data_IF_823892911702
#
_entry.id   IF_823892911702
#
_cell.length_a   1.000
_cell.length_b   1.000
_cell.length_c   1.000
_cell.angle_alpha   90.00
_cell.angle_beta   90.00
_cell.angle_gamma   90.00
#
_symmetry.space_group_name_H-M   'P 1'
#
loop_
_entity.id
_entity.type
_entity.pdbx_description
1 polymer ?
#
# COMPACT_ATOMS: atom_id res chain seq x y z
N UNK A 1 -24.21 -12.55 -22.94
CA UNK A 1 -23.30 -11.77 -23.29
C UNK A 1 -23.18 -10.83 -24.10
N UNK A 2 -23.30 -11.03 -25.23
CA UNK A 2 -23.97 -10.60 -26.64
C UNK A 2 -24.53 -9.42 -26.68
N UNK A 3 -25.95 -9.88 -25.77
CA UNK A 3 -26.86 -9.19 -25.67
C UNK A 3 -26.86 -7.49 -24.88
N UNK A 4 -25.97 -8.04 -23.47
CA UNK A 4 -25.84 -7.28 -23.17
C UNK A 4 -25.12 -5.84 -23.40
N UNK A 5 -24.15 -6.56 -24.11
CA UNK A 5 -22.99 -6.13 -25.09
C UNK A 5 -23.98 -4.69 -26.08
N UNK A 6 -24.38 -5.28 -26.99
CA UNK A 6 -25.43 -5.08 -28.03
C UNK A 6 -26.55 -3.48 -27.45
N UNK A 7 -27.38 -3.85 -26.26
CA UNK A 7 -27.77 -2.99 -25.54
C UNK A 7 -27.12 -1.79 -25.14
N UNK A 8 -26.03 -2.27 -24.38
CA UNK A 8 -24.78 -1.01 -23.92
C UNK A 8 -24.39 -0.21 -25.17
N UNK A 9 -24.03 -0.88 -26.68
CA UNK A 9 -23.64 -0.15 -26.83
C UNK A 9 -24.53 1.18 -27.84
N UNK A 10 -25.97 0.20 -28.17
CA UNK A 10 -26.89 1.36 -28.41
C UNK A 10 -27.59 2.18 -27.37
N UNK A 11 -27.09 2.45 -26.32
CA UNK A 11 -27.68 3.11 -24.98
C UNK A 11 -26.61 4.10 -25.19
N UNK A 12 -25.32 3.88 -25.54
CA UNK A 12 -24.61 5.42 -25.18
C UNK A 12 -24.03 5.23 -26.15
N UNK A 13 -24.49 6.30 -26.81
CA UNK A 13 -23.45 6.93 -27.85
C UNK A 13 -21.81 7.44 -27.96
N UNK A 14 -21.13 7.00 -27.77
CA UNK A 14 -19.84 6.93 -26.92
C UNK A 14 -18.99 7.68 -28.09
N UNK A 15 -19.03 8.75 -28.37
CA UNK A 15 -17.70 8.91 -29.42
C UNK A 15 -16.61 8.42 -28.90
N UNK A 16 -15.76 7.74 -30.32
CA UNK A 16 -15.04 7.54 -30.03
C UNK A 16 -13.69 8.35 -29.94
N UNK A 17 -13.03 8.89 -28.38
CA UNK A 17 -12.28 9.71 -28.00
C UNK A 17 -11.43 8.73 -27.93
N UNK A 18 -9.79 8.80 -28.79
CA UNK A 18 -8.68 7.70 -28.15
C UNK A 18 -8.00 8.43 -27.30
N UNK A 19 -8.21 8.64 -25.50
CA UNK A 19 -7.34 8.97 -24.91
C UNK A 19 -6.13 8.13 -24.49
N UNK A 20 -5.24 8.75 -25.05
CA UNK A 20 -3.60 8.61 -24.92
C UNK A 20 -3.47 8.70 -23.21
N UNK A 21 -3.74 7.69 -22.81
CA UNK A 21 -3.23 7.46 -21.01
C UNK A 21 -2.00 7.19 -20.79
N UNK A 22 -1.14 8.11 -21.23
CA UNK A 22 0.50 8.18 -21.03
C UNK A 22 0.13 8.14 -19.31
N UNK A 23 0.22 7.16 -18.50
CA UNK A 23 0.70 7.33 -16.95
C UNK A 23 2.00 7.14 -17.04
N UNK A 24 2.68 8.50 -17.02
CA UNK A 24 3.99 8.87 -16.78
C UNK A 24 4.35 8.44 -15.17
N UNK A 25 4.50 7.67 -14.56
CA UNK A 25 4.94 7.92 -13.23
C UNK A 25 5.88 7.81 -13.04
N UNK A 26 5.72 9.18 -12.24
CA UNK A 26 7.33 9.79 -11.27
C UNK A 26 8.01 8.93 -10.34
N UNK A 27 8.37 8.17 -10.89
CA UNK A 27 9.44 6.83 -10.00
C UNK A 27 10.74 7.54 -9.28
N UNK A 28 10.70 8.84 -9.78
CA UNK A 28 12.37 9.56 -9.43
C UNK A 28 12.15 9.88 -7.96
N UNK A 29 13.25 9.00 -7.38
CA UNK A 29 13.20 9.29 -5.93
C UNK A 29 14.67 10.47 -5.52
N UNK A 30 15.30 11.15 -6.74
CA UNK A 30 16.31 12.11 -6.50
C UNK A 30 16.35 12.91 -5.59
N UNK A 31 14.87 13.67 -4.68
CA UNK A 31 15.12 14.60 -3.73
C UNK A 31 14.60 13.40 -2.45
N UNK A 32 15.66 13.48 -1.12
CA UNK A 32 15.50 12.57 -0.28
C UNK A 32 15.46 13.52 0.96
N UNK A 33 14.57 14.10 0.59
CA UNK A 33 14.51 15.62 1.89
C UNK A 33 13.13 14.85 2.77
N UNK A 34 13.13 14.42 3.77
CA UNK A 34 11.89 14.05 4.67
C UNK A 34 10.74 15.75 4.85
N UNK A 35 9.62 15.36 4.58
CA UNK A 35 9.26 16.61 4.75
C UNK A 35 8.48 16.55 5.68
N UNK A 36 8.22 16.75 7.03
CA UNK A 36 7.19 16.80 8.17
C UNK A 36 6.39 17.73 7.85
N UNK A 37 5.14 17.92 8.54
CA UNK A 37 3.80 18.74 8.02
C UNK A 37 3.31 18.66 9.49
N UNK A 38 3.13 19.42 10.41
CA UNK A 38 2.16 19.51 11.57
C UNK A 38 1.43 20.50 11.43
N UNK A 39 0.26 19.77 11.56
CA UNK A 39 -1.20 20.50 11.57
C UNK A 39 -1.63 20.70 13.24
N UNK A 40 -2.67 21.64 13.33
CA UNK A 40 -2.82 21.83 14.77
C UNK A 40 -4.30 22.09 14.65
N UNK A 41 -5.35 21.48 14.98
CA UNK A 41 -6.69 21.81 15.33
C UNK A 41 -7.24 21.20 16.74
N UNK A 42 -8.80 21.54 16.58
CA UNK A 42 -9.29 20.92 18.39
C UNK A 42 -9.90 19.62 17.61
N UNK A 43 -9.03 18.29 18.45
CA UNK A 43 -8.85 17.17 18.18
C UNK A 43 -9.12 16.65 19.45
N UNK A 44 -9.78 15.14 19.61
CA UNK A 44 -9.44 14.37 20.88
C UNK A 44 -8.19 13.81 20.49
N UNK A 45 -8.01 12.98 18.92
CA UNK A 45 -7.16 12.24 18.60
C UNK A 45 -6.43 12.40 17.50
N UNK A 46 -4.71 12.26 17.65
CA UNK A 46 -4.13 12.96 16.70
C UNK A 46 -4.32 11.73 15.36
N UNK A 47 -3.55 12.23 14.39
CA UNK A 47 -4.03 11.84 12.96
C UNK A 47 -2.01 11.38 12.84
N UNK A 48 -1.19 10.78 12.58
CA UNK A 48 -0.05 10.07 12.35
C UNK A 48 -0.36 9.43 11.52
N UNK A 49 -0.05 10.10 10.11
CA UNK A 49 0.36 9.28 8.68
C UNK A 49 1.79 9.38 8.19
N UNK A 50 2.37 8.42 7.64
CA UNK A 50 3.80 8.46 7.10
C UNK A 50 3.75 7.93 5.72
N UNK A 51 4.45 8.53 4.80
CA UNK A 51 4.46 8.28 2.94
C UNK A 51 5.87 7.63 2.91
N UNK A 52 6.01 6.69 2.08
CA UNK A 52 7.19 6.07 1.79
C UNK A 52 7.00 6.25 -0.13
N UNK A 53 8.13 6.46 -0.73
CA UNK A 53 8.16 6.57 -2.15
C UNK A 53 8.92 5.25 -2.30
N UNK A 54 8.12 4.24 -3.46
CA UNK A 54 8.96 3.64 -4.24
C UNK A 54 9.54 3.80 -5.14
N UNK A 55 10.46 3.03 -6.06
CA UNK A 55 11.08 3.27 -7.76
C UNK A 55 10.40 2.07 -8.38
N UNK A 56 9.27 1.91 -8.03
CA UNK A 56 8.32 0.54 -8.53
C UNK A 56 6.90 1.10 -8.51
N UNK A 57 6.10 0.14 -9.51
CA UNK A 57 4.79 0.33 -9.30
C UNK A 57 3.90 -0.99 -10.31
N UNK A 58 3.09 -1.08 -10.21
CA UNK A 58 2.63 -1.90 -10.63
C UNK A 58 2.55 -2.23 -12.34
N UNK A 59 2.93 -3.18 -12.78
CA UNK A 59 3.63 -3.71 -14.11
C UNK A 59 5.34 -4.16 -13.86
N UNK A 60 5.53 -3.26 -13.07
CA UNK A 60 7.13 -3.56 -13.02
C UNK A 60 7.32 -5.66 -11.85
N UNK A 61 8.58 -5.98 -12.56
CA UNK A 61 8.54 -7.47 -11.94
C UNK A 61 8.78 -7.31 -10.37
N UNK A 62 9.70 -6.40 -9.68
CA UNK A 62 9.89 -5.96 -8.52
C UNK A 62 8.48 -5.56 -7.09
N UNK A 63 7.54 -5.31 -8.21
CA UNK A 63 5.96 -4.82 -7.63
C UNK A 63 5.98 -5.50 -6.47
N UNK A 64 5.52 -6.81 -7.04
CA UNK A 64 4.99 -8.58 -6.04
C UNK A 64 5.98 -8.21 -4.75
N UNK A 65 7.16 -7.85 -4.61
CA UNK A 65 8.04 -7.52 -3.46
C UNK A 65 7.82 -6.84 -2.58
N UNK A 66 6.44 -5.64 -3.69
CA UNK A 66 6.42 -4.37 -2.37
C UNK A 66 4.46 -4.83 -2.19
N UNK A 67 4.18 -5.57 -2.90
CA UNK A 67 2.61 -6.00 -2.28
C UNK A 67 2.71 -7.22 -1.14
N UNK A 68 4.42 -7.74 -0.64
CA UNK A 68 4.42 -8.89 -0.22
C UNK A 68 4.70 -7.84 1.41
N UNK A 69 5.74 -7.10 0.96
CA UNK A 69 6.23 -6.22 2.18
C UNK A 69 4.97 -5.17 2.61
N UNK A 70 4.39 -4.91 1.48
CA UNK A 70 3.00 -3.88 2.45
C UNK A 70 2.23 -4.80 3.49
N UNK A 71 1.34 -6.32 2.59
CA UNK A 71 1.06 -7.07 3.41
C UNK A 71 1.91 -6.89 5.17
N UNK A 72 3.06 -7.78 4.93
CA UNK A 72 3.57 -8.05 6.21
C UNK A 72 3.83 -6.40 6.90
N UNK A 73 3.83 -5.24 6.43
CA UNK A 73 3.98 -4.23 7.11
C UNK A 73 3.13 -3.74 7.80
N UNK A 74 2.06 -3.95 7.23
CA UNK A 74 0.49 -2.75 7.79
C UNK A 74 -0.68 -3.26 6.94
N UNK A 75 -0.55 -4.28 5.94
CA UNK A 75 -1.88 -4.18 5.13
C UNK A 75 -2.72 -5.07 5.37
N UNK A 76 -2.44 -6.33 6.52
CA UNK A 76 -3.09 -6.69 6.98
C UNK A 76 -3.07 -7.14 8.57
N UNK A 77 -4.29 -7.67 9.58
CA UNK A 77 -4.37 -7.43 10.84
C UNK A 77 -2.97 -8.41 11.36
N UNK A 78 -3.08 -9.08 10.63
CA UNK A 78 -1.42 -10.62 11.14
C UNK A 78 0.15 -9.11 11.26
N UNK A 79 0.16 -8.03 10.51
CA UNK A 79 0.78 -7.31 10.09
C UNK A 79 1.72 -7.14 11.82
N UNK A 80 3.10 -6.26 10.92
CA UNK A 80 3.75 -5.93 12.09
C UNK A 80 3.18 -4.55 12.70
N UNK A 81 2.74 -3.69 12.05
CA UNK A 81 2.32 -2.91 12.39
C UNK A 81 1.35 -2.65 13.31
N UNK A 82 -0.02 -3.52 13.18
CA UNK A 82 -1.02 -4.17 14.03
C UNK A 82 -0.62 -4.66 15.38
N UNK A 83 0.30 -5.56 14.97
CA UNK A 83 1.20 -6.76 16.64
C UNK A 83 1.79 -5.97 17.27
N UNK A 84 2.51 -4.47 16.54
CA UNK A 84 3.90 -3.98 17.75
C UNK A 84 3.20 -2.75 17.69
N UNK A 85 2.77 -2.12 17.37
CA UNK A 85 2.57 -0.58 17.62
C UNK A 85 0.63 -0.90 18.45
N UNK A 86 0.01 -1.25 17.70
CA UNK A 86 -0.87 -1.11 18.15
C UNK A 86 -1.21 -2.33 19.45
N UNK A 87 -1.09 -3.56 19.57
CA UNK A 87 -1.49 -4.75 20.24
C UNK A 87 -0.79 -4.59 21.81
N UNK A 88 0.80 -4.87 21.53
CA UNK A 88 1.77 -4.55 22.58
C UNK A 88 2.06 -3.90 23.19
N UNK A 89 2.31 -2.42 22.31
CA UNK A 89 2.56 -1.26 23.06
C UNK A 89 1.53 -0.16 23.03
N UNK A 90 0.24 -0.47 22.70
CA UNK A 90 -1.04 0.47 22.92
C UNK A 90 -0.44 1.61 22.23
N UNK A 91 -0.13 2.38 21.25
CA UNK A 91 0.07 3.58 21.26
C UNK A 91 -0.73 3.93 19.83
N UNK A 92 -1.21 2.90 19.11
CA UNK A 92 -2.35 3.43 18.25
C UNK A 92 -3.71 2.52 18.78
N UNK A 93 -4.70 3.41 18.60
CA UNK A 93 -6.03 2.94 18.06
C UNK A 93 -6.44 2.00 17.22
N UNK A 94 -6.05 2.56 16.06
CA UNK A 94 -6.10 2.33 14.39
C UNK A 94 -4.76 2.46 14.04
N UNK A 95 -4.13 1.65 13.09
CA UNK A 95 -3.07 1.38 12.49
C UNK A 95 -2.61 0.49 10.85
N UNK A 96 -2.53 0.84 9.86
CA UNK A 96 -2.53 -0.75 9.10
C UNK A 96 -1.96 0.89 7.66
N UNK A 97 -1.28 0.05 6.89
CA UNK A 97 -0.71 0.74 5.77
C UNK A 97 -1.53 0.60 4.37
N UNK A 98 -1.49 1.00 3.55
CA UNK A 98 -2.12 1.26 2.20
C UNK A 98 -1.19 1.41 1.30
N UNK A 99 -1.12 0.08 0.09
CA UNK A 99 -0.52 0.51 -0.61
C UNK A 99 -0.93 1.07 -1.93
N UNK A 100 -0.54 2.48 -2.95
CA UNK A 100 -1.21 3.17 -3.90
C UNK A 100 0.22 1.99 -5.03
N UNK A 101 -0.41 1.48 -5.65
CA UNK A 101 0.68 0.73 -6.76
C UNK A 101 0.59 1.16 -7.42
N UNK A 102 -0.67 1.88 -8.28
CA UNK A 102 0.27 2.61 -9.63
C UNK A 102 1.41 3.49 -9.35
N UNK A 103 1.44 4.47 -8.29
CA UNK A 103 1.98 5.38 -8.23
C UNK A 103 3.48 5.18 -7.18
N UNK A 104 3.71 3.41 -6.85
CA UNK A 104 4.52 3.67 -5.98
C UNK A 104 4.79 4.23 -4.87
N UNK A 105 3.17 4.22 -3.89
CA UNK A 105 3.39 5.17 -2.56
C UNK A 105 2.64 4.05 -1.42
N UNK A 106 3.25 4.05 -0.92
CA UNK A 106 2.82 3.44 0.51
C UNK A 106 2.73 4.33 1.69
N UNK A 107 0.95 4.18 2.54
CA UNK A 107 0.99 5.04 3.38
C UNK A 107 0.64 4.22 4.37
N UNK A 108 1.45 4.48 5.67
CA UNK A 108 1.24 4.22 7.09
C UNK A 108 0.05 5.34 7.40
N UNK A 109 -1.44 4.87 7.78
CA UNK A 109 -2.68 5.46 8.48
C UNK A 109 -2.37 5.31 9.79
N UNK A 110 -2.54 6.15 10.87
CA UNK A 110 -2.70 6.25 11.81
C UNK A 110 -3.73 6.92 12.99
N UNK A 111 -4.68 6.57 13.84
CA UNK A 111 -5.00 7.52 14.98
C UNK A 111 -4.55 6.84 16.33
N UNK A 112 -3.42 8.10 16.83
CA UNK A 112 -3.25 8.07 18.01
C UNK A 112 -3.26 8.95 19.11
N UNK A 113 -2.88 8.44 20.55
CA UNK A 113 -3.11 9.43 21.19
C UNK A 113 -1.95 11.01 21.36
N UNK A 114 -2.87 12.30 21.09
CA UNK A 114 -2.23 13.62 21.13
C UNK A 114 -0.37 13.20 21.84
N UNK A 115 -0.54 12.69 23.25
CA UNK A 115 0.89 12.89 24.01
C UNK A 115 1.60 11.56 23.25
N UNK A 116 0.90 10.50 22.95
CA UNK A 116 2.14 9.45 22.17
C UNK A 116 2.27 9.36 20.74
N UNK A 117 1.85 10.37 19.95
CA UNK A 117 2.48 10.44 18.67
C UNK A 117 3.77 10.25 18.40
N UNK A 118 4.73 11.23 18.90
CA UNK A 118 5.76 11.11 18.74
C UNK A 118 6.70 9.74 18.91
N UNK A 119 6.34 8.84 20.22
CA UNK A 119 6.87 7.64 20.04
C UNK A 119 6.43 6.47 19.09
N UNK A 120 4.97 6.83 18.76
CA UNK A 120 4.40 6.19 17.51
C UNK A 120 5.11 6.29 16.26
N UNK A 121 5.25 7.58 16.46
CA UNK A 121 6.37 7.64 14.81
C UNK A 121 7.62 7.21 15.15
N UNK A 122 8.36 6.80 16.18
CA UNK A 122 9.42 6.39 16.25
C UNK A 122 9.57 5.03 15.68
N UNK A 123 8.46 4.48 16.75
CA UNK A 123 7.91 3.11 16.39
C UNK A 123 7.96 2.21 14.93
N UNK A 124 6.64 3.22 14.72
CA UNK A 124 6.64 2.78 13.02
C UNK A 124 7.85 3.16 12.07
N UNK A 125 8.64 3.48 12.15
CA UNK A 125 10.12 4.11 11.80
C UNK A 125 11.29 3.02 11.57
N UNK A 126 11.23 2.46 13.06
CA UNK A 126 11.77 1.64 13.36
C UNK A 126 11.25 -0.17 13.42
N UNK A 127 10.41 -0.32 13.15
CA UNK A 127 9.94 -1.29 12.63
C UNK A 127 9.76 -1.38 11.22
N UNK A 128 10.45 -0.40 10.15
CA UNK A 128 10.22 -0.54 8.91
C UNK A 128 11.69 -0.72 8.53
N UNK A 129 12.68 0.03 9.57
CA UNK A 129 14.17 -0.33 9.07
C UNK A 129 14.36 -1.71 9.22
N UNK A 130 14.04 -3.05 10.86
CA UNK A 130 14.12 -4.04 10.37
C UNK A 130 13.76 -4.79 9.10
N UNK A 131 12.73 -4.76 8.69
CA UNK A 131 12.78 -5.60 6.99
C UNK A 131 13.79 -5.07 6.08
N UNK A 132 14.81 -3.49 6.35
CA UNK A 132 15.80 -3.30 5.43
C UNK A 132 16.99 -4.40 5.73
N UNK A 133 16.89 -5.01 7.18
CA UNK A 133 17.62 -5.83 7.54
C UNK A 133 17.39 -7.64 7.59
N UNK A 134 16.32 -7.48 7.11
CA UNK A 134 15.57 -9.18 6.68
C UNK A 134 15.36 -9.29 8.43
N UNK A 135 15.39 -8.38 9.28
CA UNK A 135 14.55 -8.73 10.55
C UNK A 135 13.40 -9.36 10.87
N UNK A 136 12.93 -10.51 10.24
CA UNK A 136 11.65 -11.44 9.94
C UNK A 136 11.32 -12.82 9.51
N UNK A 137 10.91 -13.30 10.12
CA UNK A 137 11.07 -14.71 9.84
C UNK A 137 10.50 -15.71 7.98
N UNK A 138 10.78 -16.43 7.80
CA UNK A 138 10.40 -16.84 6.83
C UNK A 138 9.03 -17.29 6.95
N UNK A 139 7.89 -17.56 8.20
CA UNK A 139 6.89 -17.89 8.39
C UNK A 139 6.01 -16.72 8.28
N UNK A 140 6.19 -16.02 8.55
CA UNK A 140 6.07 -14.35 8.30
C UNK A 140 5.56 -14.21 6.92
N UNK A 141 6.39 -13.98 6.51
CA UNK A 141 6.53 -13.75 4.38
C UNK A 141 5.67 -15.03 3.77
N UNK A 142 5.63 -16.79 4.59
CA UNK A 142 4.78 -17.24 3.89
C UNK A 142 3.62 -17.21 4.20
N UNK A 143 2.95 -16.59 5.19
CA UNK A 143 1.67 -16.00 5.85
C UNK A 143 1.19 -15.09 5.14
N UNK A 144 2.18 -14.37 4.61
CA UNK A 144 1.85 -13.05 4.01
C UNK A 144 1.23 -13.37 2.69
N UNK A 145 2.00 -14.16 1.80
CA UNK A 145 1.96 -14.52 0.54
C UNK A 145 0.04 -15.87 0.07
N UNK A 146 -0.17 -16.89 1.07
CA UNK A 146 -0.43 -16.91 1.80
C UNK A 146 -2.24 -15.71 1.78
N UNK A 147 -1.99 -14.73 2.14
CA UNK A 147 -3.18 -14.19 2.41
C UNK A 147 -3.44 -13.20 1.36
N UNK A 148 -2.43 -13.03 0.95
CA UNK A 148 -2.58 -11.89 -0.63
C UNK A 148 -3.49 -13.22 -1.36
N UNK A 149 -2.88 -14.14 -1.44
CA UNK A 149 -3.35 -15.04 -2.62
C UNK A 149 -4.90 -15.42 -2.54
N UNK A 150 -5.37 -15.69 -0.78
CA UNK A 150 -6.71 -15.75 -0.53
C UNK A 150 -7.55 -14.41 -0.81
N UNK A 151 -6.89 -13.12 -0.54
CA UNK A 151 -7.49 -12.27 -0.93
C UNK A 151 -7.77 -12.28 -2.36
N UNK A 152 -7.28 -12.22 -3.21
CA UNK A 152 -7.12 -12.21 -4.82
C UNK A 152 -8.18 -13.15 -4.68
N UNK A 153 -8.24 -14.40 -4.69
CA UNK A 153 -9.52 -15.48 -5.06
C UNK A 153 -10.87 -14.92 -4.26
N UNK A 154 -10.64 -14.00 -2.99
CA UNK A 154 -11.76 -13.72 -2.88
C UNK A 154 -12.43 -12.20 -3.81
N UNK A 155 -11.45 -11.93 -4.28
CA UNK A 155 -11.72 -11.02 -5.47
C UNK A 155 -12.73 -11.52 -6.23
N UNK A 156 -12.01 -12.79 -6.91
CA UNK A 156 -12.75 -13.29 -8.39
C UNK A 156 -14.11 -13.92 -8.09
N UNK A 157 -15.07 -13.75 -6.85
CA UNK A 157 -16.18 -14.35 -6.34
C UNK A 157 -17.01 -13.08 -6.15
N UNK A 158 -16.40 -11.90 -6.33
CA UNK A 158 -17.26 -10.28 -5.97
C UNK A 158 -17.54 -9.36 -7.64
N UNK A 159 -18.50 -9.38 -8.00
CA UNK A 159 -18.65 -9.14 -9.40
C UNK A 159 -17.43 -7.19 -9.25
N UNK A 160 -17.73 -6.45 -8.62
CA UNK A 160 -17.28 -5.10 -8.22
C UNK A 160 -15.38 -5.48 -7.98
N UNK A 161 -15.17 -6.37 -7.49
CA UNK A 161 -13.22 -6.56 -7.43
C UNK A 161 -13.44 -7.00 -8.70
N UNK A 162 -14.00 -7.88 -9.59
CA UNK A 162 -13.86 -8.75 -10.89
C UNK A 162 -13.44 -7.02 -11.91
N UNK A 163 -14.39 -6.01 -11.78
CA UNK A 163 -14.22 -4.89 -12.73
C UNK A 163 -13.02 -4.09 -11.84
N UNK A 164 -12.96 -3.95 -11.07
CA UNK A 164 -11.31 -2.76 -10.41
C UNK A 164 -10.39 -3.51 -11.20
N UNK A 165 -10.21 -5.00 -10.33
CA UNK A 165 -8.93 -5.49 -11.24
C UNK A 165 -8.70 -5.55 -13.02
N UNK A 166 -9.83 -5.89 -13.41
CA UNK A 166 -10.21 -5.48 -15.35
C UNK A 166 -9.56 -4.09 -15.32
N UNK A 167 -10.31 -2.81 -14.92
CA UNK A 167 -9.88 -1.58 -15.45
C UNK A 167 -8.68 -0.90 -14.79
N UNK A 168 -8.01 -1.46 -13.67
CA UNK A 168 -6.59 -1.62 -13.10
C UNK A 168 -5.59 -1.97 -14.52
N UNK A 169 -6.04 -3.62 -14.86
CA UNK A 169 -5.09 -3.98 -16.47
C UNK A 169 -5.34 -3.15 -17.76
N UNK A 170 -6.72 -2.70 -17.62
CA UNK A 170 -6.95 -1.83 -19.08
C UNK A 170 -5.92 -0.41 -18.97
N UNK A 171 -6.54 0.27 -18.04
CA UNK A 171 -5.38 1.33 -17.52
C UNK A 171 -4.12 1.35 -17.63
N UNK A 172 -3.73 -0.11 -17.05
CA UNK A 172 -2.17 0.21 -16.77
C UNK A 172 -1.55 -0.83 -18.33
N UNK A 173 -2.49 -0.84 -19.28
CA UNK A 173 -2.08 -2.05 -20.99
C UNK A 173 -1.01 -3.19 -19.97
N UNK A 174 -1.55 -3.69 -19.00
CA UNK A 174 -1.03 -4.87 -18.30
C UNK A 174 -1.62 -6.09 -18.10
N UNK A 175 -2.59 -6.68 -19.26
CA UNK A 175 -3.36 -8.07 -18.53
C UNK A 175 -2.42 -9.09 -18.37
N UNK A 176 -3.05 -9.54 -16.72
CA UNK A 176 -2.25 -10.38 -16.24
C UNK A 176 -3.48 -11.28 -15.72
N UNK A 177 -3.46 -12.80 -15.56
CA UNK A 177 -4.17 -13.61 -15.31
C UNK A 177 -4.11 -13.85 -13.54
N UNK A 178 -5.06 -14.40 -12.94
CA UNK A 178 -4.88 -14.13 -11.68
C UNK A 178 -3.67 -15.71 -11.43
N UNK A 179 -3.67 -16.48 -11.88
CA UNK A 179 -2.67 -17.66 -12.59
C UNK A 179 -1.16 -17.08 -12.12
N UNK A 180 -1.03 -16.02 -12.96
CA UNK A 180 0.44 -15.35 -13.57
C UNK A 180 0.36 -14.75 -11.88
N UNK A 181 -0.58 -13.56 -11.49
CA UNK A 181 -0.46 -12.64 -10.18
C UNK A 181 0.31 -13.82 -9.17
N UNK A 182 -0.52 -14.99 -9.08
CA UNK A 182 -0.40 -15.66 -7.43
C UNK A 182 1.20 -16.84 -8.14
N UNK A 183 1.42 -16.82 -9.42
CA UNK A 183 2.87 -17.47 -9.39
C UNK A 183 4.06 -16.37 -8.97
N UNK A 184 3.43 -14.95 -9.29
CA UNK A 184 4.47 -13.96 -9.17
C UNK A 184 4.72 -13.81 -7.77
N UNK A 185 3.64 -13.82 -6.65
CA UNK A 185 3.86 -13.46 -5.17
C UNK A 185 4.67 -14.87 -4.78
N UNK A 186 4.13 -16.28 -4.88
CA UNK A 186 4.80 -16.75 -4.81
C UNK A 186 6.57 -17.08 -4.92
N UNK A 187 6.81 -16.24 -6.31
CA UNK A 187 8.23 -16.22 -6.22
C UNK A 187 8.96 -15.15 -5.67
N UNK A 188 8.48 -14.97 -5.20
CA UNK A 188 8.98 -13.28 -4.10
C UNK A 188 9.64 -14.56 -2.84
N UNK A 189 10.90 -13.76 -2.75
CA UNK A 189 12.22 -14.33 -2.13
C UNK A 189 12.11 -13.31 -0.40
N UNK A 190 12.82 -13.31 0.25
CA UNK A 190 13.44 -12.59 1.14
C UNK A 190 14.04 -11.80 1.14
N UNK A 191 15.11 -11.76 0.27
CA UNK A 191 16.18 -10.97 -0.40
C UNK A 191 14.97 -9.68 -1.10
N UNK A 192 14.30 -9.93 -1.82
CA UNK A 192 13.09 -9.66 -2.46
C UNK A 192 12.81 -7.90 -1.78
N UNK A 193 11.74 -9.37 -1.16
CA UNK A 193 11.56 -7.86 0.22
C UNK A 193 12.49 -6.99 1.12
N UNK A 194 13.94 -7.44 1.07
CA UNK A 194 15.10 -6.49 1.75
C UNK A 194 14.95 -5.78 0.90
N UNK A 195 15.38 -6.15 -0.28
CA UNK A 195 16.21 -5.28 -1.30
C UNK A 195 14.93 -4.00 -1.69
N UNK A 196 13.57 -4.65 -1.65
CA UNK A 196 12.34 -3.55 -1.82
C UNK A 196 12.39 -2.79 -0.61
N UNK A 197 12.75 -3.00 0.30
CA UNK A 197 12.73 -2.31 2.28
C UNK A 197 14.01 -1.13 1.82
N UNK A 198 14.84 -1.67 0.94
CA UNK A 198 16.08 -1.08 1.02
C UNK A 198 15.99 0.50 -0.25
N UNK A 199 15.18 0.28 -0.88
CA UNK A 199 14.73 1.11 -2.38
C UNK A 199 13.76 2.52 -1.81
N UNK A 200 13.37 2.34 -0.49
CA UNK A 200 11.77 2.85 0.38
C UNK A 200 12.69 3.92 0.71
N UNK A 201 12.14 5.06 0.45
CA UNK A 201 12.23 6.31 0.61
C UNK A 201 11.07 7.01 1.36
N UNK A 202 11.21 7.09 2.78
CA UNK A 202 10.50 8.43 3.88
C UNK A 202 10.20 9.87 3.50
N UNK A 203 9.52 9.65 2.70
CA UNK A 203 9.24 11.45 1.93
C UNK A 203 7.75 12.25 3.19
N UNK A 204 7.38 11.73 3.41
CA UNK A 204 6.45 12.83 3.73
C UNK A 204 5.71 11.93 5.34
N UNK A 205 5.57 12.87 6.40
CA UNK A 205 5.67 12.60 7.90
C UNK A 205 4.43 14.07 7.80
N UNK A 206 3.04 13.27 8.08
CA UNK A 206 2.18 14.29 8.69
C UNK A 206 1.66 13.86 9.72
N UNK A 207 1.03 15.22 10.24
CA UNK A 207 0.58 15.32 12.04
C UNK A 207 -0.14 16.05 12.09
N UNK A 208 -1.62 15.67 12.25
CA UNK A 208 -2.33 16.65 12.59
C UNK A 208 -3.33 16.53 14.28
N UNK A 209 -2.52 17.07 15.10
CA UNK A 209 -2.59 17.08 16.62
C UNK A 209 -3.44 18.45 16.89
N UNK A 210 -3.86 18.09 18.57
CA UNK A 210 -4.27 19.32 19.35
C UNK A 210 -3.69 20.16 19.81
N UNK A 211 -4.10 21.32 18.87
CA UNK A 211 -3.82 22.86 18.84
C UNK A 211 -3.42 23.59 20.65
N UNK A 212 -2.64 23.84 21.20
CA UNK A 212 -2.80 24.59 22.42
C UNK A 212 -3.68 25.70 22.68
N UNK A 213 -4.45 25.92 23.55
CA UNK A 213 -5.55 26.77 23.47
C UNK A 213 -4.95 27.89 24.15
N UNK A 214 -4.60 29.12 23.30
CA UNK A 214 -3.86 30.10 23.27
C UNK A 214 -4.76 31.34 24.05
#
# INVERSE_FOLDING_TARGET
KKEVTSRIENSFSLSSTTFDFNHNVNTDCTDQSTETIIEKDTVDQAKLNLGYRFPTHYGNEDYYALVVLNTMFGGDPSSVLFNEVREKQSLAYSIHSQLDGKNGYLFVLSGVSVEKYDIAKTTIIEEFEKFKVGDFSEEKLALAKKIIISQRQEIADRPKGIIEVMQNQLLLNQPQSDKEYMELINKVTKEDVVKMANQAYLDTIYVLTKGGQS
#
